data_IF_783022788199
#
_entry.id   IF_783022788199
#
_cell.length_a   1.000
_cell.length_b   1.000
_cell.length_c   1.000
_cell.angle_alpha   90.00
_cell.angle_beta   90.00
_cell.angle_gamma   90.00
#
_symmetry.space_group_name_H-M   'P 1'
#
loop_
_entity.id
_entity.type
_entity.pdbx_description
1 polymer ?
#
# COMPACT_ATOMS: atom_id res chain seq x y z
N UNK A 1 6.09 -0.04 -22.11
CA UNK A 1 5.31 -0.47 -21.49
C UNK A 1 6.27 -1.34 -20.32
N UNK A 2 5.84 -1.17 -19.21
CA UNK A 2 6.94 -1.78 -18.27
C UNK A 2 7.36 -2.91 -18.44
N UNK A 3 8.37 -4.26 -18.52
CA UNK A 3 8.77 -5.09 -18.61
C UNK A 3 7.94 -6.11 -17.93
N UNK A 4 7.59 -6.09 -16.56
CA UNK A 4 6.86 -6.54 -15.48
C UNK A 4 6.15 -5.78 -14.44
N UNK A 5 4.68 -5.84 -14.94
CA UNK A 5 4.24 -5.20 -13.89
C UNK A 5 3.91 -5.40 -12.47
N UNK A 6 4.28 -6.86 -12.35
CA UNK A 6 4.32 -7.49 -11.00
C UNK A 6 4.90 -7.23 -9.78
N UNK A 7 6.01 -6.55 -10.20
CA UNK A 7 7.34 -5.86 -9.56
C UNK A 7 6.93 -4.60 -8.45
N UNK A 8 5.89 -3.69 -10.05
CA UNK A 8 5.51 -2.43 -9.60
C UNK A 8 4.24 -2.60 -8.58
N UNK A 9 3.80 -4.05 -8.62
CA UNK A 9 2.61 -4.11 -7.78
C UNK A 9 3.29 -4.40 -6.21
N UNK A 10 4.86 -5.04 -5.98
CA UNK A 10 5.32 -5.73 -4.71
C UNK A 10 5.57 -4.31 -4.13
N UNK A 11 6.72 -3.43 -5.50
CA UNK A 11 7.02 -2.33 -4.53
C UNK A 11 5.97 -1.21 -4.04
N UNK A 12 4.78 -0.63 -4.56
CA UNK A 12 3.85 -0.67 -4.14
C UNK A 12 2.98 -0.86 -3.19
N UNK A 13 2.92 -2.49 -2.27
CA UNK A 13 2.36 -3.13 -1.05
C UNK A 13 3.47 -2.76 -0.26
N UNK A 14 5.22 -3.37 -0.50
CA UNK A 14 6.28 -3.08 0.24
C UNK A 14 6.32 -1.29 0.74
N UNK A 15 5.99 -0.30 0.02
CA UNK A 15 5.91 1.06 0.79
C UNK A 15 4.83 1.90 1.56
N UNK A 16 3.91 1.14 0.74
CA UNK A 16 2.50 0.81 1.90
C UNK A 16 2.74 0.65 3.53
N UNK A 17 3.26 -0.17 3.52
CA UNK A 17 3.93 -0.26 4.87
C UNK A 17 4.37 0.40 5.40
N UNK A 18 4.21 1.26 6.38
CA UNK A 18 4.64 2.07 7.30
C UNK A 18 6.41 2.40 7.58
N UNK A 19 6.80 1.04 8.05
CA UNK A 19 8.06 0.64 9.02
C UNK A 19 8.71 0.29 7.71
N UNK A 20 8.31 -0.51 6.41
CA UNK A 20 8.99 -0.52 5.12
C UNK A 20 9.57 0.76 4.41
N UNK A 21 8.90 1.50 4.56
CA UNK A 21 8.98 3.14 3.88
C UNK A 21 10.05 3.86 4.78
N UNK A 22 9.75 3.77 6.24
CA UNK A 22 10.93 4.71 7.11
C UNK A 22 11.98 3.58 7.29
N UNK A 23 12.24 2.40 6.82
CA UNK A 23 13.20 1.92 7.20
C UNK A 23 14.26 2.41 5.77
N UNK A 24 13.43 2.18 4.60
CA UNK A 24 14.10 2.66 3.46
C UNK A 24 14.57 3.89 3.23
N UNK A 25 13.63 4.79 3.77
CA UNK A 25 14.25 6.33 3.72
C UNK A 25 14.52 6.47 4.69
N UNK A 26 15.06 6.33 5.91
CA UNK A 26 15.55 6.28 7.12
C UNK A 26 17.36 6.96 6.96
N UNK A 27 17.78 5.93 6.22
CA UNK A 27 19.30 6.56 5.62
C UNK A 27 19.64 6.91 4.59
N UNK A 28 18.80 7.11 4.15
CA UNK A 28 18.15 8.43 2.70
C UNK A 28 18.06 9.83 2.73
N UNK A 29 17.26 10.12 3.70
CA UNK A 29 16.84 11.64 4.10
C UNK A 29 17.50 11.94 5.41
N UNK A 30 17.60 13.24 5.05
CA UNK A 30 18.39 14.89 6.00
C UNK A 30 17.55 15.14 6.12
N UNK A 31 17.19 15.34 7.79
CA UNK A 31 15.77 16.23 8.33
C UNK A 31 16.73 18.12 7.95
N UNK A 32 15.74 18.68 7.44
CA UNK A 32 15.88 19.55 6.80
C UNK A 32 15.87 20.92 8.06
N UNK A 33 16.02 21.98 7.30
CA UNK A 33 15.12 23.18 8.37
C UNK A 33 13.66 22.98 8.46
N UNK A 34 12.76 23.05 9.53
CA UNK A 34 11.35 22.72 9.71
C UNK A 34 11.06 21.39 8.96
N UNK A 35 11.91 20.65 9.45
CA UNK A 35 11.81 19.61 9.32
C UNK A 35 11.15 18.65 7.98
N UNK A 36 11.36 19.50 7.32
CA UNK A 36 11.21 19.02 5.71
C UNK A 36 12.23 18.05 5.18
N UNK A 37 11.73 16.76 4.48
CA UNK A 37 12.64 15.45 3.75
C UNK A 37 13.19 16.04 2.31
N UNK A 38 13.72 16.52 1.68
CA UNK A 38 13.96 16.68 0.55
C UNK A 38 15.13 15.78 0.07
N UNK A 39 14.77 14.86 -0.99
CA UNK A 39 15.33 13.59 -0.89
C UNK A 39 15.48 13.77 -3.01
N UNK A 40 16.39 13.51 -3.95
CA UNK A 40 16.91 13.43 -5.16
C UNK A 40 16.48 12.12 -5.65
N UNK A 41 15.99 12.00 -7.01
CA UNK A 41 15.62 10.53 -7.23
C UNK A 41 16.97 9.74 -7.66
N UNK A 42 18.52 10.20 -7.65
CA UNK A 42 19.56 9.70 -7.56
C UNK A 42 19.85 9.01 -6.34
N UNK A 43 19.02 9.80 -4.88
CA UNK A 43 19.36 9.59 -3.80
C UNK A 43 18.31 8.19 -3.44
N UNK A 44 17.30 8.69 -3.62
CA UNK A 44 16.11 7.43 -2.96
C UNK A 44 16.67 6.42 -4.03
N UNK A 45 17.39 6.11 -5.13
CA UNK A 45 17.52 4.92 -5.72
C UNK A 45 19.21 4.12 -4.90
N UNK A 46 19.56 4.78 -4.00
CA UNK A 46 20.75 4.51 -3.29
C UNK A 46 20.47 3.26 -2.31
N UNK A 47 19.36 3.31 -1.98
CA UNK A 47 19.29 2.05 -0.88
C UNK A 47 18.17 0.89 -1.67
N UNK A 48 18.51 -0.30 -1.19
CA UNK A 48 18.18 -1.70 -1.94
C UNK A 48 16.73 -2.06 -1.15
N UNK A 49 16.04 -3.19 -1.40
CA UNK A 49 14.89 -3.69 -0.61
C UNK A 49 15.06 -4.90 -1.41
N UNK A 50 14.64 -6.19 -1.11
CA UNK A 50 14.38 -7.56 -1.49
C UNK A 50 13.31 -8.09 -2.26
N UNK A 51 13.92 -7.88 -3.30
CA UNK A 51 12.97 -8.66 -3.81
C UNK A 51 12.93 -9.92 -4.97
N UNK A 52 11.88 -10.74 -5.14
CA UNK A 52 11.89 -11.72 -5.54
C UNK A 52 12.58 -12.17 -6.47
N UNK A 53 13.29 -13.32 -6.55
CA UNK A 53 14.53 -13.70 -7.48
C UNK A 53 14.08 -14.36 -8.80
N UNK A 54 13.11 -14.79 -8.75
CA UNK A 54 12.28 -15.54 -10.51
C UNK A 54 10.98 -14.31 -10.53
N UNK A 55 10.47 -14.94 -11.51
CA UNK A 55 9.32 -14.08 -12.43
C UNK A 55 8.15 -15.32 -11.28
N UNK A 56 8.06 -16.18 -11.67
CA UNK A 56 7.27 -17.27 -11.20
C UNK A 56 7.04 -16.36 -9.83
N UNK A 57 7.42 -16.42 -9.27
CA UNK A 57 7.56 -16.04 -7.47
C UNK A 57 7.10 -14.42 -7.32
N UNK A 58 7.91 -13.79 -8.59
CA UNK A 58 7.04 -12.34 -8.17
C UNK A 58 5.56 -12.20 -8.81
N UNK A 59 5.11 -13.34 -9.79
CA UNK A 59 3.61 -13.29 -10.10
C UNK A 59 2.90 -13.69 -8.98
N UNK A 60 3.22 -14.83 -8.01
CA UNK A 60 2.49 -15.97 -7.09
C UNK A 60 2.33 -14.90 -6.38
N UNK A 61 3.85 -13.69 -5.32
CA UNK A 61 3.29 -12.92 -4.52
C UNK A 61 2.52 -11.71 -4.56
N UNK A 62 2.12 -11.29 -6.17
CA UNK A 62 1.93 -10.18 -6.78
C UNK A 62 0.06 -10.16 -6.89
N UNK A 63 -0.19 -11.53 -7.53
CA UNK A 63 -1.53 -12.09 -7.73
C UNK A 63 -2.31 -12.04 -6.55
N UNK A 64 -1.50 -12.70 -5.31
CA UNK A 64 -1.81 -12.96 -3.96
C UNK A 64 -2.09 -11.83 -3.06
N UNK A 65 -1.11 -10.84 -3.30
CA UNK A 65 -1.51 -9.68 -3.03
C UNK A 65 -2.59 -8.53 -3.07
N UNK A 66 -2.98 -8.99 -4.35
CA UNK A 66 -4.13 -8.01 -5.32
C UNK A 66 -5.27 -8.82 -5.08
N UNK A 67 -5.22 -9.68 -4.35
CA UNK A 67 -6.55 -11.17 -4.21
C UNK A 67 -6.52 -10.56 -2.64
N UNK A 68 -6.13 -10.50 -2.31
CA UNK A 68 -6.14 -10.18 -0.26
C UNK A 68 -6.74 -8.70 -0.40
N UNK A 69 -6.08 -7.63 -1.42
CA UNK A 69 -6.40 -6.32 -1.29
C UNK A 69 -8.08 -5.86 -1.70
N UNK A 70 -8.25 -6.61 -2.91
CA UNK A 70 -9.69 -7.29 -3.78
C UNK A 70 -10.95 -7.13 -2.09
N UNK A 71 -10.35 -8.56 -1.63
CA UNK A 71 -11.03 -8.92 -0.40
C UNK A 71 -11.55 -7.71 0.87
N UNK A 72 -10.54 -7.03 0.90
CA UNK A 72 -10.17 -6.29 2.03
C UNK A 72 -11.61 -4.97 1.16
N UNK A 73 -11.30 -4.17 0.47
CA UNK A 73 -12.21 -3.45 -0.26
C UNK A 73 -14.01 -4.02 -0.42
N UNK A 74 -14.19 -4.79 -0.98
CA UNK A 74 -15.25 -5.95 -0.55
C UNK A 74 -15.91 -5.47 0.77
N UNK A 75 -14.98 -6.28 1.50
CA UNK A 75 -15.57 -6.56 3.13
C UNK A 75 -15.93 -4.58 3.54
N UNK A 76 -14.96 -3.64 3.20
CA UNK A 76 -15.10 -2.57 3.49
C UNK A 76 -16.25 -1.65 2.95
N UNK A 77 -16.84 -1.78 1.97
CA UNK A 77 -18.13 -1.73 0.83
C UNK A 77 -19.54 -2.07 1.75
N UNK A 78 -19.55 -3.43 1.90
CA UNK A 78 -19.89 -4.12 2.55
C UNK A 78 -20.16 -3.38 3.71
N UNK A 79 -19.38 -2.92 4.68
CA UNK A 79 -19.78 -2.63 5.72
C UNK A 79 -20.13 -0.96 5.84
N UNK A 80 -20.05 -0.54 5.00
CA UNK A 80 -20.12 1.03 4.69
C UNK A 80 -21.94 0.84 4.22
N UNK A 81 -22.58 -0.01 3.18
CA UNK A 81 -23.76 -0.67 3.25
C UNK A 81 -24.50 -0.60 4.55
N UNK A 82 -24.14 -1.77 5.13
CA UNK A 82 -25.29 -2.34 6.42
C UNK A 82 -24.84 -1.01 7.43
N UNK A 83 -23.79 -0.07 7.63
CA UNK A 83 -23.80 0.97 8.53
C UNK A 83 -24.99 2.09 8.10
N UNK A 84 -25.19 2.60 7.03
CA UNK A 84 -26.27 3.24 6.10
C UNK A 84 -27.65 2.78 6.35
N UNK A 85 -27.68 1.15 5.79
CA UNK A 85 -29.42 0.60 6.47
C UNK A 85 -28.97 0.68 7.90
N UNK A 86 -28.89 0.37 8.65
CA UNK A 86 -28.74 0.63 10.25
C UNK A 86 -28.92 2.33 10.79
N UNK A 87 -28.35 3.07 10.01
CA UNK A 87 -28.77 4.81 10.84
C UNK A 87 -30.30 4.66 9.58
N UNK A 88 -30.52 4.20 8.73
CA UNK A 88 -31.62 4.30 7.77
C UNK A 88 -32.81 4.00 8.64
N UNK A 89 -32.24 2.24 8.64
CA UNK A 89 -33.94 1.85 9.48
C UNK A 89 -33.51 3.08 11.38
N UNK A 90 -32.76 3.11 12.03
CA UNK A 90 -32.95 4.02 13.73
C UNK A 90 -33.56 4.63 12.79
N UNK A 91 -33.40 5.45 12.18
CA UNK A 91 -34.26 6.78 11.84
C UNK A 91 -35.56 6.92 11.22
N UNK A 92 -36.19 5.45 11.46
CA UNK A 92 -37.08 5.16 10.75
C UNK A 92 -37.98 4.64 12.41
N UNK A 93 -37.80 4.29 13.38
CA UNK A 93 -37.90 3.26 14.24
C UNK A 93 -38.66 4.80 15.59
N UNK A 94 -38.10 5.82 15.58
CA UNK A 94 -38.91 6.33 16.37
C UNK A 94 -39.84 7.48 15.95
N UNK A 95 -40.70 6.89 15.01
CA UNK A 95 -42.03 7.75 14.15
C UNK A 95 -43.15 7.40 15.71
#
# INVERSE_FOLDING_TARGET
MPVNDYIGVILHFYFMQPSNAFNYLHPLIQKGAKNTINITNERFLKNSIPLPKTENEAIYIANTLISIQKKINIEKKMLRSYEKEKQYLLSKMFI
#
